data_IF_556015956857
#
_entry.id   IF_556015956857
#
_cell.length_a   1.000
_cell.length_b   1.000
_cell.length_c   1.000
_cell.angle_alpha   90.00
_cell.angle_beta   90.00
_cell.angle_gamma   90.00
#
_symmetry.space_group_name_H-M   'P 1'
#
loop_
_entity.id
_entity.type
_entity.pdbx_description
1 polymer ?
#
# COMPACT_ATOMS: atom_id res chain seq x y z
N UNK A 1 -19.14 59.13 -52.61
CA UNK A 1 -17.96 60.01 -52.34
C UNK A 1 -19.22 60.92 -51.48
N UNK A 2 -18.73 60.88 -50.30
CA UNK A 2 -17.92 60.22 -49.47
C UNK A 2 -18.14 60.13 -47.82
N UNK A 3 -17.49 58.85 -47.80
CA UNK A 3 -17.57 58.04 -46.02
C UNK A 3 -17.05 59.37 -45.26
N UNK A 4 -17.34 60.18 -44.45
CA UNK A 4 -16.53 60.08 -42.27
C UNK A 4 -16.88 59.08 -41.85
N UNK A 5 -16.34 58.39 -41.84
CA UNK A 5 -16.15 57.78 -40.24
C UNK A 5 -15.29 58.76 -39.55
N UNK A 6 -15.94 59.23 -38.12
CA UNK A 6 -15.39 59.82 -36.77
C UNK A 6 -15.83 58.83 -35.78
N UNK A 7 -15.31 58.10 -35.55
CA UNK A 7 -16.00 56.41 -34.20
C UNK A 7 -15.02 56.83 -33.28
N UNK A 8 -14.35 57.98 -33.24
CA UNK A 8 -13.29 57.90 -32.14
C UNK A 8 -13.54 57.94 -30.39
N UNK A 9 -14.09 56.55 -30.49
CA UNK A 9 -14.27 55.89 -28.87
C UNK A 9 -13.16 55.26 -28.81
N UNK A 10 -12.11 55.62 -28.30
CA UNK A 10 -11.25 55.21 -27.49
C UNK A 10 -11.67 54.91 -26.09
N UNK A 11 -12.03 53.98 -25.82
CA UNK A 11 -11.96 53.13 -24.53
C UNK A 11 -11.00 53.27 -23.86
N UNK A 12 -10.37 54.27 -23.14
CA UNK A 12 -8.74 54.28 -22.10
C UNK A 12 -9.12 53.11 -21.10
N UNK A 13 -9.34 52.18 -21.73
CA UNK A 13 -9.25 50.72 -20.47
C UNK A 13 -8.08 51.45 -19.52
N UNK A 14 -8.29 51.89 -18.30
CA UNK A 14 -7.42 52.94 -17.27
C UNK A 14 -6.86 51.21 -16.84
N UNK A 15 -5.65 50.99 -17.07
CA UNK A 15 -5.03 50.38 -16.31
C UNK A 15 -4.91 50.44 -14.91
N UNK A 16 -4.58 49.40 -13.92
CA UNK A 16 -4.98 50.06 -12.53
C UNK A 16 -3.30 50.83 -12.49
N UNK A 17 -3.29 51.82 -11.73
CA UNK A 17 -1.48 52.57 -11.79
C UNK A 17 -0.92 51.37 -11.05
N UNK A 18 0.59 52.05 -10.49
CA UNK A 18 1.34 51.21 -10.16
C UNK A 18 0.99 51.21 -8.22
N UNK A 19 0.75 52.23 -8.06
CA UNK A 19 -0.29 52.61 -6.82
C UNK A 19 -1.29 52.05 -6.32
N UNK A 20 -2.35 52.02 -6.94
CA UNK A 20 -3.10 51.37 -7.12
C UNK A 20 -2.97 49.83 -7.00
N UNK A 21 -2.32 49.05 -7.21
CA UNK A 21 -1.69 47.84 -7.01
C UNK A 21 -0.99 47.33 -5.73
N UNK A 22 -0.59 48.59 -5.04
CA UNK A 22 -0.19 48.34 -4.04
C UNK A 22 -1.36 48.82 -2.94
N UNK A 23 -2.38 49.62 -3.19
CA UNK A 23 -3.60 49.70 -2.28
C UNK A 23 -4.98 49.21 -2.26
N UNK A 24 -4.95 48.10 -3.56
CA UNK A 24 -6.04 46.93 -3.30
C UNK A 24 -5.33 45.66 -2.29
N UNK A 25 -5.61 45.93 -1.18
CA UNK A 25 -5.53 45.07 -0.11
C UNK A 25 -4.20 44.36 -0.15
N UNK A 26 -2.76 44.69 -0.19
CA UNK A 26 -1.57 44.14 -0.91
C UNK A 26 -0.96 44.35 0.67
N UNK A 27 -0.99 45.28 1.03
CA UNK A 27 -0.22 45.36 2.74
C UNK A 27 -0.51 44.68 3.94
N UNK A 28 -1.02 43.10 3.29
CA UNK A 28 -0.90 42.34 4.52
C UNK A 28 0.60 41.53 4.61
N UNK A 29 1.12 41.13 6.34
CA UNK A 29 2.50 40.30 6.71
C UNK A 29 2.13 39.18 5.31
N UNK A 30 2.65 38.05 5.03
CA UNK A 30 2.50 37.16 4.72
C UNK A 30 2.40 35.64 5.33
N UNK A 31 2.17 36.15 6.81
CA UNK A 31 1.73 35.71 7.77
C UNK A 31 0.43 36.54 8.58
N UNK A 32 -0.08 37.29 7.95
CA UNK A 32 -1.47 38.20 8.71
C UNK A 32 -2.71 36.97 8.83
N UNK A 33 -2.73 36.51 7.48
CA UNK A 33 -3.98 35.51 7.59
C UNK A 33 -4.34 34.57 7.80
N UNK A 34 -3.09 33.88 8.17
CA UNK A 34 -2.94 32.16 8.53
C UNK A 34 -1.97 31.75 9.55
N UNK A 35 -2.19 31.66 10.63
CA UNK A 35 -1.82 31.42 12.44
C UNK A 35 -0.96 30.48 11.73
N UNK A 36 -1.24 29.33 10.77
CA UNK A 36 -0.39 28.39 10.42
C UNK A 36 0.87 28.98 9.70
N UNK A 37 1.14 30.27 9.32
CA UNK A 37 2.21 30.60 8.73
C UNK A 37 3.06 31.76 9.66
N UNK A 38 2.61 31.55 10.87
CA UNK A 38 3.07 32.55 11.81
C UNK A 38 4.54 32.32 12.08
N UNK A 39 5.65 32.53 12.19
CA UNK A 39 6.48 32.27 13.15
C UNK A 39 7.57 31.22 11.59
N UNK A 40 6.92 31.43 10.53
CA UNK A 40 7.88 30.77 9.89
C UNK A 40 8.59 31.58 8.78
N UNK A 41 9.98 31.10 8.48
CA UNK A 41 10.57 31.98 7.82
C UNK A 41 9.40 32.21 6.88
N UNK A 42 10.09 33.63 5.50
CA UNK A 42 9.35 34.12 5.23
C UNK A 42 9.31 33.49 3.46
N UNK A 43 10.88 32.75 2.91
CA UNK A 43 10.36 31.91 1.63
C UNK A 43 9.42 30.83 1.91
N UNK A 44 9.49 30.15 3.27
CA UNK A 44 8.19 28.91 3.70
C UNK A 44 7.12 29.52 3.97
N UNK A 45 7.08 30.41 4.06
CA UNK A 45 5.80 31.72 3.64
C UNK A 45 5.15 31.25 2.84
N UNK A 46 5.84 31.70 1.43
CA UNK A 46 5.70 32.36 0.02
C UNK A 46 5.54 30.70 -0.51
N UNK A 47 6.27 29.86 -0.04
CA UNK A 47 6.29 28.49 -0.41
C UNK A 47 5.33 27.63 0.15
N UNK A 48 4.26 28.01 0.64
CA UNK A 48 3.28 27.46 1.59
C UNK A 48 1.97 28.40 0.76
N UNK A 49 1.98 29.70 0.40
CA UNK A 49 1.09 30.50 -0.58
C UNK A 49 0.74 29.36 -1.60
N UNK A 50 1.90 29.70 -2.18
CA UNK A 50 2.32 28.52 -3.44
C UNK A 50 1.28 27.25 -3.48
N UNK A 51 2.04 26.19 -2.59
CA UNK A 51 0.93 25.19 -2.26
C UNK A 51 -0.34 25.02 -1.69
N UNK A 52 -0.81 26.36 -1.11
CA UNK A 52 -2.52 26.47 -1.04
C UNK A 52 -3.14 26.81 -2.06
N UNK A 53 -2.53 27.12 -3.07
CA UNK A 53 -2.85 27.76 -4.50
C UNK A 53 -3.53 29.55 -4.11
N UNK A 54 -2.70 30.44 -3.27
CA UNK A 54 -3.38 31.56 -2.94
C UNK A 54 -3.13 32.54 -4.36
N UNK A 55 -4.35 33.43 -4.05
CA UNK A 55 -4.39 34.28 -5.49
C UNK A 55 -3.72 35.50 -5.08
N UNK A 56 -2.65 36.50 -6.00
CA UNK A 56 -1.96 37.35 -6.16
C UNK A 56 -0.84 37.44 -5.21
N UNK A 57 0.38 36.45 -5.00
CA UNK A 57 0.74 35.64 -4.46
C UNK A 57 2.40 36.81 -4.54
N UNK A 58 2.64 37.47 -5.81
CA UNK A 58 3.73 38.40 -6.65
C UNK A 58 3.31 39.39 -5.70
N UNK A 59 1.90 40.19 -5.91
CA UNK A 59 1.42 41.59 -5.55
C UNK A 59 1.77 41.48 -3.75
N UNK A 60 1.44 41.07 -3.42
CA UNK A 60 1.97 40.33 -1.80
C UNK A 60 3.40 40.36 -2.05
N UNK A 61 3.97 40.09 -2.47
CA UNK A 61 5.67 40.30 -2.24
C UNK A 61 5.95 41.35 -3.19
N UNK A 62 5.44 42.06 -4.05
CA UNK A 62 5.84 43.24 -4.29
C UNK A 62 5.46 44.57 -3.34
N UNK A 63 4.17 44.18 -2.33
CA UNK A 63 3.86 44.75 -1.40
C UNK A 63 5.38 45.21 -0.25
N UNK A 64 5.54 43.85 -0.02
CA UNK A 64 6.16 43.20 1.06
C UNK A 64 7.60 43.42 0.89
N UNK A 65 8.17 43.91 -0.36
CA UNK A 65 9.03 44.22 -0.98
C UNK A 65 9.04 46.03 -0.70
N UNK A 66 8.05 46.61 -0.81
CA UNK A 66 7.69 48.55 -1.43
C UNK A 66 7.65 48.71 0.84
N UNK A 67 7.43 48.01 1.21
CA UNK A 67 7.10 48.07 2.21
C UNK A 67 8.96 48.43 3.16
N UNK A 68 9.72 47.31 3.00
CA UNK A 68 10.96 46.79 3.38
C UNK A 68 12.05 47.92 2.29
N UNK A 69 11.82 48.31 1.17
CA UNK A 69 13.00 49.17 0.19
C UNK A 69 11.76 50.22 -0.32
N UNK A 70 11.52 51.21 -0.02
CA UNK A 70 10.24 52.33 -0.80
C UNK A 70 10.78 52.49 -1.95
N UNK A 71 9.79 52.52 -2.87
CA UNK A 71 10.73 53.10 -3.85
C UNK A 71 11.78 52.65 -4.64
N UNK A 72 11.81 51.43 -4.59
CA UNK A 72 12.51 50.79 -5.17
C UNK A 72 12.17 50.63 -6.79
N UNK A 73 13.00 51.47 -7.56
CA UNK A 73 13.14 51.22 -9.35
C UNK A 73 12.35 49.95 -9.69
N UNK A 74 13.44 48.33 -9.56
CA UNK A 74 13.56 47.65 -9.56
C UNK A 74 12.27 46.93 -9.26
N UNK A 75 11.67 47.35 -8.27
CA UNK A 75 10.44 46.85 -7.95
C UNK A 75 9.04 47.59 -8.57
N UNK A 76 9.21 48.50 -8.55
CA UNK A 76 8.03 49.08 -9.46
C UNK A 76 8.10 48.58 -11.19
N UNK A 77 9.27 48.33 -11.69
CA UNK A 77 9.48 48.10 -12.83
C UNK A 77 8.90 46.40 -13.08
N UNK A 78 9.60 45.66 -12.12
CA UNK A 78 8.91 43.85 -11.92
C UNK A 78 7.21 43.82 -11.83
N UNK A 79 6.62 44.56 -10.81
CA UNK A 79 5.24 45.26 -10.73
C UNK A 79 4.66 45.48 -11.84
N UNK A 80 4.75 46.38 -12.59
CA UNK A 80 4.40 47.11 -13.74
C UNK A 80 4.71 45.43 -15.05
N UNK A 81 5.91 44.93 -15.23
CA UNK A 81 6.01 44.33 -16.40
C UNK A 81 5.91 42.77 -16.57
N UNK A 82 6.01 42.33 -14.81
CA UNK A 82 5.89 40.96 -14.69
C UNK A 82 6.75 39.79 -15.74
N UNK A 83 7.74 40.39 -15.85
CA UNK A 83 8.88 39.60 -16.32
C UNK A 83 10.21 39.25 -15.91
N UNK A 84 10.50 37.88 -16.45
CA UNK A 84 11.77 37.37 -15.64
C UNK A 84 12.80 38.19 -15.03
N UNK A 85 13.30 38.95 -16.87
CA UNK A 85 14.41 39.82 -16.16
C UNK A 85 13.88 41.18 -15.18
N UNK A 86 13.20 41.93 -15.42
CA UNK A 86 12.75 42.16 -13.78
C UNK A 86 12.23 42.08 -13.01
N UNK A 87 12.37 40.27 -12.31
CA UNK A 87 12.48 39.36 -11.29
C UNK A 87 13.65 39.22 -10.96
N UNK A 88 14.78 38.97 -12.11
CA UNK A 88 16.15 38.40 -11.67
C UNK A 88 16.83 39.68 -11.48
N UNK A 89 16.81 41.12 -12.13
CA UNK A 89 16.99 42.18 -11.56
C UNK A 89 16.80 42.69 -10.37
N UNK A 90 15.72 42.93 -9.73
CA UNK A 90 14.94 42.69 -8.45
C UNK A 90 15.77 42.12 -7.47
N UNK A 91 15.88 40.78 -7.92
CA UNK A 91 16.53 39.83 -6.52
C UNK A 91 18.27 40.14 -6.43
N UNK A 92 18.81 40.76 -7.48
CA UNK A 92 19.71 40.53 -7.64
C UNK A 92 20.34 42.28 -6.95
N UNK A 93 19.26 43.49 -6.59
CA UNK A 93 19.14 44.48 -6.53
C UNK A 93 19.28 44.39 -4.67
N UNK A 94 18.35 43.96 -4.90
CA UNK A 94 18.45 43.09 -3.19
C UNK A 94 19.02 42.42 -2.39
N UNK A 95 19.94 41.33 -3.13
CA UNK A 95 21.15 40.74 -2.91
C UNK A 95 22.46 41.61 -2.38
N UNK A 96 22.39 42.86 -3.45
CA UNK A 96 23.41 43.75 -3.54
C UNK A 96 23.50 44.55 -1.77
N UNK A 97 21.98 44.90 -1.78
CA UNK A 97 21.40 45.75 -0.77
C UNK A 97 21.75 45.07 1.02
N UNK A 98 21.03 43.45 0.96
CA UNK A 98 21.62 42.57 1.88
C UNK A 98 22.73 42.78 2.11
N UNK A 99 23.97 42.75 1.21
CA UNK A 99 25.40 42.60 1.68
C UNK A 99 25.92 44.12 2.00
N UNK A 100 25.62 45.20 1.17
CA UNK A 100 25.90 46.37 2.16
C UNK A 100 25.36 47.00 2.67
N UNK A 101 24.09 46.91 3.67
CA UNK A 101 23.45 47.29 4.91
C UNK A 101 24.05 46.21 6.10
N UNK A 102 23.89 45.08 5.55
CA UNK A 102 24.44 44.17 6.61
C UNK A 102 22.78 43.31 6.82
N UNK A 103 22.18 43.35 6.03
CA UNK A 103 20.65 43.57 6.12
C UNK A 103 19.99 41.96 5.64
N UNK A 104 20.23 40.73 6.45
CA UNK A 104 19.93 39.57 6.34
C UNK A 104 18.37 39.74 5.50
N UNK A 105 17.57 40.32 6.06
CA UNK A 105 16.28 40.10 5.69
C UNK A 105 15.72 40.27 3.95
N UNK A 106 16.91 41.19 3.47
CA UNK A 106 16.97 41.19 2.10
C UNK A 106 17.12 39.86 1.29
N UNK A 107 17.82 39.34 2.12
CA UNK A 107 18.00 38.06 1.09
C UNK A 107 16.96 36.99 1.06
N UNK A 108 16.63 37.33 1.84
CA UNK A 108 14.99 36.15 1.99
C UNK A 108 13.75 36.56 0.99
N UNK A 109 14.00 37.66 1.48
CA UNK A 109 12.90 38.73 -0.08
C UNK A 109 13.39 38.09 -1.24
N UNK A 110 14.68 38.78 -1.45
CA UNK A 110 15.47 37.71 -3.32
C UNK A 110 15.52 36.72 -3.78
N UNK A 111 15.27 35.77 -2.46
CA UNK A 111 15.29 33.98 -2.60
C UNK A 111 13.60 33.95 -3.04
N UNK A 112 12.48 34.71 -2.23
CA UNK A 112 11.08 34.73 -2.48
C UNK A 112 10.90 35.11 -3.45
N UNK A 113 11.50 36.21 -4.22
CA UNK A 113 11.00 36.86 -5.75
C UNK A 113 11.82 35.87 -6.92
N UNK A 114 13.04 34.83 -6.58
CA UNK A 114 13.31 33.67 -7.45
C UNK A 114 12.14 32.75 -7.48
N UNK A 115 11.83 32.36 -5.88
CA UNK A 115 10.98 31.45 -5.64
C UNK A 115 9.42 31.61 -6.84
N UNK A 116 8.99 32.83 -6.94
CA UNK A 116 7.75 32.82 -7.40
C UNK A 116 8.13 33.27 -9.10
N UNK A 117 9.33 33.53 -9.36
CA UNK A 117 9.27 33.99 -10.86
C UNK A 117 10.10 32.93 -11.48
N UNK A 118 11.05 32.18 -11.10
CA UNK A 118 11.51 31.11 -12.10
C UNK A 118 10.75 30.09 -12.97
N UNK A 119 11.31 30.25 -14.10
CA UNK A 119 10.60 29.02 -14.74
C UNK A 119 10.95 27.73 -14.70
N UNK A 120 9.97 26.64 -15.34
CA UNK A 120 10.61 25.24 -15.40
C UNK A 120 12.06 25.10 -15.72
N UNK A 121 13.09 24.29 -15.17
CA UNK A 121 14.20 24.38 -15.50
C UNK A 121 14.48 23.40 -16.75
N UNK A 122 14.25 24.15 -17.42
CA UNK A 122 14.54 22.99 -19.11
C UNK A 122 15.92 23.37 -19.50
N UNK A 123 16.44 24.52 -19.29
CA UNK A 123 17.81 24.58 -19.86
C UNK A 123 18.83 25.87 -18.53
N UNK A 124 20.21 25.41 -19.23
CA UNK A 124 21.46 25.61 -17.75
C UNK A 124 21.03 27.04 -17.54
N UNK A 125 20.33 28.12 -18.61
CA UNK A 125 20.52 29.61 -17.97
C UNK A 125 20.27 30.27 -16.62
N UNK A 126 19.47 29.21 -15.54
CA UNK A 126 18.58 29.72 -14.59
C UNK A 126 19.31 28.67 -13.60
N UNK A 127 20.26 27.88 -14.10
CA UNK A 127 20.86 26.43 -12.72
C UNK A 127 21.26 26.87 -11.76
N UNK A 128 21.70 28.28 -11.87
CA UNK A 128 22.62 28.23 -10.81
C UNK A 128 21.07 29.59 -9.49
N UNK A 129 19.76 29.78 -10.04
CA UNK A 129 19.06 30.49 -9.70
C UNK A 129 18.49 29.17 -8.70
N UNK A 130 18.05 28.03 -8.93
CA UNK A 130 17.22 26.79 -9.29
C UNK A 130 17.91 26.39 -7.91
N UNK A 131 19.39 26.15 -8.05
CA UNK A 131 20.04 25.76 -7.49
C UNK A 131 20.11 26.41 -5.71
N UNK A 132 20.24 28.19 -5.86
CA UNK A 132 20.17 28.46 -4.47
C UNK A 132 18.78 28.86 -3.97
N UNK A 133 17.55 28.31 -4.49
CA UNK A 133 16.63 28.58 -3.87
C UNK A 133 16.01 27.33 -3.45
N UNK A 134 17.01 26.33 -4.01
CA UNK A 134 17.03 24.72 -3.21
C UNK A 134 17.59 24.64 -2.14
N UNK A 135 18.44 25.16 -1.95
CA UNK A 135 19.77 24.93 -0.44
C UNK A 135 18.88 26.15 0.46
N UNK A 136 18.16 27.30 -0.30
CA UNK A 136 17.71 28.31 0.86
C UNK A 136 16.29 27.17 1.55
N UNK A 137 15.34 26.87 0.79
CA UNK A 137 13.71 25.91 1.54
C UNK A 137 14.85 24.61 2.05
N UNK A 138 15.82 23.80 1.82
CA UNK A 138 15.93 23.24 2.10
C UNK A 138 16.72 22.94 3.79
N UNK A 139 17.71 24.62 3.93
CA UNK A 139 17.79 24.86 5.43
C UNK A 139 16.87 25.32 6.10
N UNK A 140 15.95 26.31 5.39
CA UNK A 140 14.79 26.62 6.05
C UNK A 140 14.34 25.72 6.83
N UNK A 141 13.79 24.90 5.90
CA UNK A 141 12.66 23.19 6.47
C UNK A 141 13.38 22.76 7.35
N UNK A 142 14.69 22.58 7.49
CA UNK A 142 15.45 21.77 8.17
C UNK A 142 15.12 22.29 9.56
N UNK A 143 15.39 23.67 9.97
CA UNK A 143 15.71 24.30 11.20
C UNK A 143 14.67 24.57 11.75
N UNK A 144 13.33 24.30 10.29
CA UNK A 144 11.43 24.60 11.14
C UNK A 144 10.96 23.32 11.32
N UNK A 145 11.20 22.50 10.92
CA UNK A 145 10.87 20.77 10.28
C UNK A 145 10.36 20.43 11.95
N UNK A 146 10.90 20.47 13.25
CA UNK A 146 10.81 20.05 14.05
C UNK A 146 9.27 21.05 14.96
N UNK A 147 9.41 22.28 14.80
CA UNK A 147 8.31 23.62 15.32
C UNK A 147 7.28 23.32 14.69
N UNK A 148 7.13 23.22 13.59
CA UNK A 148 5.65 23.20 12.30
C UNK A 148 4.51 22.43 12.90
N UNK A 149 3.61 22.47 12.87
CA UNK A 149 2.51 21.12 12.99
C UNK A 149 2.72 20.50 11.49
N UNK A 150 2.46 18.93 12.12
CA UNK A 150 2.59 17.87 11.14
C UNK A 150 2.27 18.43 9.77
N UNK A 151 0.97 18.45 9.69
CA UNK A 151 0.62 19.04 8.25
C UNK A 151 1.20 19.75 7.30
N UNK A 152 1.55 21.06 7.87
CA UNK A 152 2.24 22.23 6.79
C UNK A 152 3.64 21.38 7.19
N UNK A 153 3.98 20.90 8.01
CA UNK A 153 5.59 20.01 7.64
C UNK A 153 5.31 19.26 6.34
N UNK A 154 4.64 18.24 6.10
CA UNK A 154 4.58 17.39 5.48
C UNK A 154 4.77 18.03 4.11
N UNK A 155 3.57 19.35 4.10
CA UNK A 155 3.66 20.31 2.79
C UNK A 155 4.45 20.64 2.30
N UNK A 156 5.24 21.29 3.36
CA UNK A 156 6.71 21.67 3.11
C UNK A 156 7.92 21.12 2.60
N UNK A 157 7.69 20.01 3.39
CA UNK A 157 9.09 18.55 3.32
C UNK A 157 8.77 18.14 1.11
N UNK A 158 7.17 17.92 1.26
CA UNK A 158 6.98 17.66 -0.40
C UNK A 158 7.30 19.12 -1.28
N UNK A 159 7.14 19.92 -0.65
CA UNK A 159 6.99 21.11 -1.78
C UNK A 159 9.02 21.34 -1.91
N UNK A 160 9.52 21.30 -0.51
CA UNK A 160 11.03 21.48 -0.76
C UNK A 160 11.77 20.22 -1.40
N UNK A 161 11.13 18.89 -1.30
CA UNK A 161 12.31 17.90 -2.05
C UNK A 161 11.51 17.94 -3.65
N UNK A 162 10.09 18.27 -4.08
CA UNK A 162 9.73 18.70 -5.13
C UNK A 162 10.87 19.60 -5.66
N UNK A 163 10.81 20.55 -5.45
CA UNK A 163 11.85 21.72 -5.77
C UNK A 163 13.31 21.05 -6.29
N UNK A 164 13.47 20.37 -5.60
CA UNK A 164 15.23 19.81 -5.30
C UNK A 164 15.28 19.20 -6.82
N UNK A 165 14.00 17.89 -6.23
CA UNK A 165 14.13 17.05 -7.83
C UNK A 165 13.41 17.50 -9.44
N UNK A 166 13.73 18.95 -9.41
CA UNK A 166 12.79 19.51 -10.62
C UNK A 166 13.33 19.52 -11.79
N UNK A 167 14.98 19.70 -11.50
CA UNK A 167 15.50 19.52 -12.96
C UNK A 167 15.52 18.33 -13.42
N UNK A 168 15.70 16.93 -12.33
CA UNK A 168 15.55 15.46 -12.94
C UNK A 168 14.27 14.98 -13.36
N UNK A 169 13.22 15.86 -12.91
CA UNK A 169 12.02 15.20 -13.47
C UNK A 169 11.16 16.51 -14.29
N UNK A 170 12.23 17.18 -15.18
CA UNK A 170 11.49 18.40 -15.93
C UNK A 170 10.63 17.73 -16.84
N UNK A 171 11.40 16.43 -17.51
CA UNK A 171 10.50 15.90 -18.81
C UNK A 171 8.91 15.83 -18.16
N UNK A 172 8.89 15.57 -17.54
CA UNK A 172 7.52 14.96 -16.57
C UNK A 172 6.73 15.74 -16.12
N UNK A 173 6.44 17.35 -16.07
CA UNK A 173 5.94 18.28 -15.99
C UNK A 173 5.79 19.18 -17.32
N UNK A 174 4.74 20.26 -16.77
CA UNK A 174 4.06 20.87 -17.77
C UNK A 174 4.99 21.85 -18.22
N UNK A 175 5.25 22.19 -19.43
CA UNK A 175 6.02 23.23 -19.48
C UNK A 175 5.05 25.03 -19.27
N UNK A 176 4.11 25.14 -19.48
CA UNK A 176 3.60 26.22 -19.09
C UNK A 176 3.49 26.57 -17.44
N UNK A 177 3.94 26.32 -16.12
CA UNK A 177 3.76 26.33 -15.28
C UNK A 177 5.48 26.77 -14.92
N UNK A 178 5.40 27.40 -13.60
CA UNK A 178 6.16 27.92 -13.24
C UNK A 178 7.08 26.90 -12.47
N UNK A 179 8.57 27.15 -11.69
CA UNK A 179 9.18 26.12 -11.28
C UNK A 179 8.41 25.99 -10.02
N UNK A 180 7.63 26.81 -9.39
CA UNK A 180 7.13 26.74 -8.13
C UNK A 180 5.77 25.71 -8.63
N UNK A 181 5.00 26.06 -9.12
CA UNK A 181 4.03 24.85 -9.64
C UNK A 181 4.00 23.63 -9.55
N UNK A 182 5.07 23.46 -10.51
CA UNK A 182 5.81 22.22 -10.77
C UNK A 182 6.42 21.53 -9.68
N UNK A 183 7.33 22.13 -8.54
CA UNK A 183 8.21 21.56 -7.50
C UNK A 183 6.77 20.78 -6.61
N UNK A 184 5.76 21.98 -6.83
CA UNK A 184 4.86 21.18 -5.77
C UNK A 184 3.93 19.55 -6.21
N UNK A 185 3.73 19.60 -7.61
CA UNK A 185 3.76 18.46 -8.04
C UNK A 185 4.32 17.40 -8.52
N UNK A 186 5.39 17.80 -8.63
CA UNK A 186 6.66 16.20 -8.38
C UNK A 186 6.69 16.24 -7.07
N UNK A 187 6.49 17.15 -5.96
CA UNK A 187 6.54 16.56 -4.49
C UNK A 187 5.64 16.13 -4.08
N UNK A 188 4.61 16.35 -4.57
CA UNK A 188 3.04 15.50 -4.50
C UNK A 188 3.24 14.40 -4.91
N UNK A 189 3.61 14.03 -6.41
CA UNK A 189 3.43 12.54 -6.86
C UNK A 189 4.65 11.66 -5.93
N UNK A 190 5.58 12.48 -5.67
CA UNK A 190 6.88 11.47 -4.79
C UNK A 190 6.31 11.14 -3.72
N UNK A 191 5.43 11.99 -2.93
CA UNK A 191 4.97 11.57 -1.86
C UNK A 191 3.78 10.70 -1.75
N UNK A 192 3.13 10.37 -2.80
CA UNK A 192 1.84 9.55 -2.88
C UNK A 192 2.43 8.10 -3.13
N UNK A 193 3.45 8.03 -4.30
CA UNK A 193 4.35 6.81 -4.47
C UNK A 193 4.98 6.14 -3.00
N UNK A 194 5.44 6.93 -2.19
CA UNK A 194 5.92 6.87 -0.65
C UNK A 194 5.03 6.49 -0.36
N UNK A 195 3.92 6.88 0.14
CA UNK A 195 2.76 6.04 0.69
C UNK A 195 2.02 4.91 0.29
N UNK A 196 2.22 4.54 -0.99
CA UNK A 196 1.51 3.69 -1.67
C UNK A 196 2.82 2.19 -1.67
N UNK A 197 3.76 2.71 -1.68
CA UNK A 197 5.17 1.58 -1.04
C UNK A 197 5.10 1.53 0.04
N UNK A 198 4.90 2.55 1.10
CA UNK A 198 4.91 2.42 2.33
C UNK A 198 3.81 0.92 3.12
N UNK A 199 2.02 1.21 2.05
CA UNK A 199 1.21 0.88 2.51
C UNK A 199 1.01 -1.21 2.12
N UNK A 200 1.97 -0.69 0.68
CA UNK A 200 2.18 -2.19 0.24
C UNK A 200 2.85 -3.06 1.38
N UNK A 201 4.25 -2.71 1.79
CA UNK A 201 5.14 -2.68 2.78
C UNK A 201 4.53 -3.55 3.70
N UNK A 202 3.23 -2.53 4.45
CA UNK A 202 2.22 -3.26 5.80
C UNK A 202 1.83 -4.48 5.87
N UNK A 203 1.00 -4.06 3.96
CA UNK A 203 -0.09 -5.22 3.81
C UNK A 203 0.96 -6.79 3.66
N UNK A 204 1.91 -6.53 3.29
CA UNK A 204 3.23 -7.71 2.93
C UNK A 204 3.71 -8.37 4.02
N UNK A 205 3.96 -7.12 5.11
CA UNK A 205 4.11 -7.72 6.46
C UNK A 205 2.91 -8.23 7.15
N UNK A 206 1.92 -8.12 7.12
CA UNK A 206 0.46 -8.55 7.84
C UNK A 206 0.00 -10.11 6.98
N UNK A 207 0.70 -9.98 5.76
CA UNK A 207 0.50 -11.48 5.44
C UNK A 207 1.09 -12.67 5.98
N UNK A 208 2.89 -11.87 5.52
CA UNK A 208 3.57 -12.77 6.40
C UNK A 208 3.24 -13.57 8.10
N UNK A 209 3.24 -12.39 8.86
CA UNK A 209 2.60 -12.60 9.98
C UNK A 209 1.52 -13.43 10.36
N UNK A 210 0.56 -13.55 9.13
CA UNK A 210 -0.48 -14.32 9.65
C UNK A 210 -0.52 -15.64 8.42
N UNK A 211 0.36 -15.91 7.27
CA UNK A 211 0.88 -17.17 7.16
C UNK A 211 2.14 -17.58 8.40
N UNK A 212 2.73 -16.99 8.92
CA UNK A 212 3.49 -17.54 10.39
C UNK A 212 2.96 -17.99 11.43
N UNK A 213 1.68 -17.34 11.88
CA UNK A 213 0.86 -17.56 12.73
C UNK A 213 -0.23 -18.76 12.23
N UNK A 214 -0.65 -18.90 11.30
CA UNK A 214 -1.53 -20.16 10.98
C UNK A 214 -0.48 -21.39 10.47
N UNK A 215 1.02 -21.06 10.26
CA UNK A 215 1.85 -22.24 10.03
C UNK A 215 1.85 -22.78 11.68
N UNK A 216 2.35 -21.68 12.75
CA UNK A 216 2.07 -22.11 13.85
C UNK A 216 0.86 -23.16 14.39
N UNK A 217 -0.70 -22.83 13.59
CA UNK A 217 -1.73 -23.51 14.71
C UNK A 217 -1.34 -24.60 13.79
N UNK A 218 -1.31 -24.76 12.54
CA UNK A 218 -1.54 -25.94 11.86
C UNK A 218 -0.03 -26.68 12.42
N UNK A 219 0.90 -26.28 12.40
CA UNK A 219 2.49 -27.66 13.46
C UNK A 219 1.85 -27.88 15.08
N UNK A 220 1.04 -27.09 15.14
CA UNK A 220 0.27 -27.75 16.70
C UNK A 220 -0.81 -28.09 16.98
N UNK A 221 -1.33 -28.19 15.44
CA UNK A 221 -2.82 -29.08 15.37
C UNK A 221 -2.28 -30.88 14.99
N UNK A 222 -0.78 -30.41 13.88
CA UNK A 222 -0.39 -31.80 13.58
C UNK A 222 0.21 -32.65 14.69
N UNK A 223 1.16 -31.73 15.54
CA UNK A 223 1.96 -32.21 16.86
C UNK A 223 0.58 -33.17 17.75
N UNK A 224 -0.49 -32.25 17.89
CA UNK A 224 -1.86 -33.33 18.78
C UNK A 224 -2.29 -34.54 17.69
N UNK A 225 -2.68 -34.29 16.78
CA UNK A 225 -3.05 -35.41 16.02
C UNK A 225 -1.85 -36.90 16.07
N UNK A 226 -0.48 -36.36 15.57
CA UNK A 226 0.31 -37.03 16.05
C UNK A 226 0.78 -37.83 17.66
N UNK A 227 0.14 -37.06 18.52
CA UNK A 227 0.01 -37.61 19.96
C UNK A 227 -0.93 -38.13 20.21
N UNK A 228 -2.21 -38.10 19.54
CA UNK A 228 -3.41 -38.62 19.29
C UNK A 228 -3.73 -40.06 18.28
N UNK A 229 -2.45 -40.38 17.90
CA UNK A 229 -2.07 -41.37 16.82
C UNK A 229 -2.22 -42.85 17.91
N UNK A 230 -2.96 -43.87 17.01
CA UNK A 230 -3.29 -45.08 18.14
C UNK A 230 -2.15 -45.91 18.56
N UNK A 231 -1.58 -46.05 19.46
CA UNK A 231 -0.73 -46.87 20.43
C UNK A 231 -0.83 -48.02 19.67
N UNK A 232 -0.03 -49.00 18.41
CA UNK A 232 -0.23 -49.82 18.01
C UNK A 232 0.17 -51.04 19.39
N UNK A 233 -0.70 -51.46 20.09
CA UNK A 233 -0.56 -52.42 21.24
C UNK A 233 -0.61 -53.52 20.36
N UNK A 234 0.70 -53.71 20.73
CA UNK A 234 1.82 -55.26 20.22
C UNK A 234 0.84 -56.69 20.24
N UNK A 235 -0.23 -57.02 19.64
CA UNK A 235 -0.93 -58.56 19.66
C UNK A 235 0.55 -59.25 19.70
N UNK A 236 -0.03 -60.28 20.88
CA UNK A 236 0.82 -61.67 20.90
C UNK A 236 0.83 -62.32 19.99
N UNK A 237 1.89 -62.90 19.54
CA UNK A 237 1.53 -64.53 18.36
C UNK A 237 0.69 -65.37 19.18
N UNK A 238 0.33 -65.78 18.00
CA UNK A 238 -1.31 -66.33 18.37
C UNK A 238 -2.35 -66.53 19.21
N UNK A 239 -2.71 -64.97 18.77
CA UNK A 239 -3.80 -64.28 19.21
C UNK A 239 -4.00 -63.55 17.94
N UNK A 240 -5.44 -63.39 17.69
CA UNK A 240 -6.26 -62.49 16.56
C UNK A 240 -7.38 -61.48 17.72
N UNK A 241 -7.10 -60.41 17.08
CA UNK A 241 -8.56 -59.56 17.82
C UNK A 241 -9.62 -59.53 16.15
N UNK A 242 -10.68 -60.28 16.55
CA UNK A 242 -11.55 -60.07 15.51
C UNK A 242 -12.15 -59.13 14.85
N UNK A 243 -12.43 -58.12 15.91
CA UNK A 243 -12.50 -56.54 15.87
C UNK A 243 -12.02 -55.65 16.73
N UNK A 244 -11.59 -54.27 15.97
CA UNK A 244 -10.99 -53.09 16.27
C UNK A 244 -11.59 -51.90 16.21
N UNK A 245 -12.35 -51.20 16.98
CA UNK A 245 -13.69 -50.40 17.08
C UNK A 245 -12.90 -49.12 17.98
N UNK A 246 -12.83 -48.04 17.71
CA UNK A 246 -12.39 -46.46 18.45
C UNK A 246 -13.70 -46.48 19.25
N UNK A 247 -13.27 -46.08 20.29
CA UNK A 247 -14.20 -45.65 21.61
C UNK A 247 -15.47 -44.92 21.13
N UNK A 248 -15.48 -44.00 20.00
CA UNK A 248 -16.64 -43.28 19.57
C UNK A 248 -17.79 -44.29 18.53
N UNK A 249 -16.57 -45.19 18.45
CA UNK A 249 -18.01 -46.57 17.38
C UNK A 249 -18.64 -46.99 18.58
N UNK A 250 -18.12 -47.49 19.60
CA UNK A 250 -18.14 -48.49 20.65
C UNK A 250 -19.38 -47.80 21.33
N UNK A 251 -19.75 -46.04 21.06
CA UNK A 251 -21.15 -45.59 21.83
C UNK A 251 -21.59 -45.19 20.96
N UNK A 252 -22.00 -45.49 19.52
CA UNK A 252 -22.75 -45.14 18.13
C UNK A 252 -24.23 -46.51 18.80
N UNK A 253 -24.87 -45.50 18.76
CA UNK A 253 -26.42 -45.65 19.68
C UNK A 253 -26.94 -47.27 18.43
N UNK A 254 -26.58 -47.11 16.93
CA UNK A 254 -26.71 -47.74 16.02
C UNK A 254 -25.95 -49.19 16.30
N UNK A 255 -24.87 -49.06 16.79
CA UNK A 255 -24.22 -50.67 16.84
C UNK A 255 -24.82 -51.53 18.39
N UNK A 256 -24.90 -50.49 19.41
CA UNK A 256 -25.19 -50.73 20.88
C UNK A 256 -25.45 -52.40 20.98
N UNK A 257 -26.33 -52.20 20.02
CA UNK A 257 -27.37 -53.95 19.84
C UNK A 257 -26.52 -54.85 19.50
N UNK A 258 -25.75 -54.71 18.73
CA UNK A 258 -25.06 -55.67 18.20
C UNK A 258 -23.80 -55.96 18.87
N UNK A 259 -23.51 -54.85 19.21
CA UNK A 259 -21.66 -54.61 20.22
C UNK A 259 -22.03 -55.39 21.39
N UNK A 260 -23.45 -55.44 22.13
CA UNK A 260 -23.43 -55.45 23.76
C UNK A 260 -23.63 -56.95 24.19
N UNK A 261 -23.93 -58.22 22.98
CA UNK A 261 -23.44 -59.32 23.14
C UNK A 261 -21.84 -59.83 22.64
N UNK A 262 -21.18 -58.79 22.35
CA UNK A 262 -19.88 -59.11 22.01
C UNK A 262 -18.79 -58.29 22.60
N UNK A 263 -19.37 -57.54 23.21
CA UNK A 263 -18.15 -56.52 24.16
C UNK A 263 -17.10 -56.76 24.40
N UNK A 264 -17.25 -58.08 25.01
CA UNK A 264 -16.22 -58.61 25.76
C UNK A 264 -14.85 -59.42 24.83
N UNK A 265 -15.10 -59.60 23.28
CA UNK A 265 -14.54 -59.84 22.19
C UNK A 265 -13.67 -58.90 21.71
N UNK A 266 -14.53 -57.54 21.38
CA UNK A 266 -14.53 -56.56 20.77
C UNK A 266 -13.17 -55.85 21.34
N UNK A 267 -11.97 -55.19 20.36
CA UNK A 267 -11.09 -55.16 21.43
C UNK A 267 -9.71 -56.04 22.10
N UNK A 268 -10.08 -57.35 21.78
CA UNK A 268 -9.51 -58.24 23.08
C UNK A 268 -8.95 -59.12 21.92
N UNK A 269 -7.54 -59.56 22.54
CA UNK A 269 -6.79 -60.30 22.01
C UNK A 269 -6.59 -61.73 21.98
N UNK A 270 -7.66 -62.11 21.13
CA UNK A 270 -7.89 -64.02 21.70
C UNK A 270 -7.13 -64.64 21.07
N UNK A 271 -6.53 -65.64 22.07
CA UNK A 271 -6.00 -66.40 22.26
C UNK A 271 -6.60 -67.80 20.32
N UNK A 272 -5.42 -68.10 19.96
CA UNK A 272 -6.02 -69.08 18.69
C UNK A 272 -5.85 -70.64 19.07
N UNK A 273 -6.53 -71.34 19.85
CA UNK A 273 -7.24 -72.47 20.26
C UNK A 273 -6.54 -73.49 19.00
N UNK A 274 -5.74 -74.59 18.43
CA UNK A 274 -5.75 -75.01 17.21
C UNK A 274 -6.69 -76.36 17.58
N UNK A 275 -7.43 -76.37 16.18
CA UNK A 275 -8.82 -77.41 15.84
C UNK A 275 -8.10 -78.76 16.53
N UNK A 276 -8.88 -79.72 17.63
CA UNK A 276 -8.32 -81.09 17.41
C UNK A 276 -8.13 -81.77 16.34
N UNK A 277 -7.89 -82.72 15.97
CA UNK A 277 -7.41 -83.74 14.82
C UNK A 277 -8.55 -84.26 14.42
N UNK A 278 -9.12 -83.89 13.18
CA UNK A 278 -10.44 -84.34 12.78
C UNK A 278 -10.88 -85.76 13.18
N UNK A 279 -10.41 -86.27 13.69
CA UNK A 279 -10.65 -88.22 14.45
C UNK A 279 -11.54 -87.88 15.96
N UNK A 280 -10.40 -86.95 16.73
CA UNK A 280 -11.21 -86.88 17.79
C UNK A 280 -12.57 -85.74 18.11
N UNK A 281 -12.92 -84.85 16.90
CA UNK A 281 -14.36 -84.06 16.78
C UNK A 281 -15.21 -85.35 16.66
N UNK A 282 -14.82 -85.93 15.25
CA UNK A 282 -15.99 -87.03 14.49
C UNK A 282 -16.04 -87.95 15.65
N UNK A 283 -15.28 -88.73 16.91
CA UNK A 283 -15.77 -89.46 17.56
C UNK A 283 -16.65 -88.67 18.87
N UNK A 284 -16.20 -87.46 19.54
CA UNK A 284 -16.98 -86.42 20.37
C UNK A 284 -18.49 -86.40 19.99
N UNK A 285 -18.34 -85.70 18.67
CA UNK A 285 -19.54 -85.80 17.94
C UNK A 285 -21.02 -87.05 17.23
N UNK A 286 -20.04 -88.13 17.49
CA UNK A 286 -21.07 -89.73 16.97
C UNK A 286 -21.45 -89.57 18.29
N UNK A 287 -21.20 -89.67 19.31
CA UNK A 287 -21.44 -89.78 20.89
C UNK A 287 -23.15 -89.13 21.44
N UNK A 288 -23.30 -87.94 20.66
CA UNK A 288 -24.36 -86.91 20.89
C UNK A 288 -25.48 -86.82 20.43
N UNK A 289 -25.86 -87.07 19.20
CA UNK A 289 -26.51 -87.25 18.41
C UNK A 289 -26.79 -88.70 17.68
N UNK A 290 -28.27 -88.94 18.17
CA UNK A 290 -28.79 -90.35 17.24
C UNK A 290 -29.25 -90.03 16.06
N UNK A 291 -28.65 -91.04 15.12
CA UNK A 291 -29.02 -90.75 13.77
C UNK A 291 -30.23 -91.54 13.31
N UNK A 292 -31.06 -90.95 13.21
CA UNK A 292 -32.76 -91.60 12.78
C UNK A 292 -32.44 -91.80 11.23
N UNK A 293 -32.13 -92.88 11.14
CA UNK A 293 -32.53 -93.27 9.31
C UNK A 293 -34.20 -92.85 8.99
N UNK A 294 -34.45 -92.04 8.18
CA UNK A 294 -36.11 -92.39 7.21
C UNK A 294 -35.53 -91.68 5.82
N UNK A 295 -35.45 -92.19 5.01
CA UNK A 295 -34.99 -91.56 3.72
C UNK A 295 -36.90 -90.85 3.30
N UNK A 296 -36.78 -89.46 2.49
CA UNK A 296 -37.21 -89.63 1.04
C UNK A 296 -36.66 -88.74 0.36
N UNK A 297 -36.85 -89.43 -1.03
CA UNK A 297 -36.00 -88.47 -2.16
C UNK A 297 -37.45 -87.40 -3.13
N UNK A 298 -36.61 -85.78 -2.81
CA UNK A 298 -37.37 -85.02 -4.01
C UNK A 298 -36.45 -83.79 -4.57
N UNK A 299 -36.42 -83.96 -5.64
CA UNK A 299 -35.86 -83.05 -6.86
C UNK A 299 -35.63 -81.78 -6.63
N UNK A 300 -34.64 -80.94 -6.64
CA UNK A 300 -34.84 -79.54 -7.06
C UNK A 300 -34.42 -79.70 -8.53
N UNK A 301 -35.26 -78.44 -9.28
CA UNK A 301 -34.86 -78.17 -10.53
C UNK A 301 -34.24 -77.05 -11.17
N UNK A 302 -33.54 -77.10 -12.51
CA UNK A 302 -32.71 -76.41 -12.84
C UNK A 302 -34.29 -75.15 -13.29
N UNK A 303 -33.34 -74.03 -13.22
CA UNK A 303 -33.98 -73.01 -13.80
C UNK A 303 -33.11 -71.12 -13.27
N UNK A 304 -32.69 -70.19 -14.35
CA UNK A 304 -32.50 -70.00 -15.20
C UNK A 304 -32.08 -68.61 -15.40
N UNK A 305 -31.16 -68.09 -15.89
CA UNK A 305 -30.59 -66.96 -16.10
C UNK A 305 -30.83 -65.53 -15.50
N UNK A 306 -29.56 -63.99 -15.47
CA UNK A 306 -28.37 -63.90 -16.41
C UNK A 306 -27.82 -62.93 -16.39
N UNK A 307 -26.41 -63.10 -16.42
CA UNK A 307 -25.54 -61.96 -17.01
C UNK A 307 -24.82 -61.58 -17.83
N UNK A 308 -25.68 -60.22 -18.82
CA UNK A 308 -24.76 -60.13 -19.84
C UNK A 308 -24.23 -58.86 -19.26
N UNK A 309 -22.57 -58.48 -19.68
CA UNK A 309 -22.44 -57.94 -20.24
C UNK A 309 -21.98 -56.48 -20.12
N UNK A 310 -21.03 -55.93 -19.77
CA UNK A 310 -19.49 -55.78 -20.64
C UNK A 310 -18.90 -54.96 -19.54
N UNK A 311 -17.31 -55.34 -19.25
CA UNK A 311 -16.38 -54.03 -18.91
C UNK A 311 -15.52 -54.61 -20.18
N UNK A 312 -14.62 -53.98 -20.66
CA UNK A 312 -13.48 -54.12 -21.28
C UNK A 312 -12.75 -52.91 -21.08
N UNK A 313 -10.95 -53.30 -20.39
CA UNK A 313 -10.56 -51.93 -19.88
C UNK A 313 -9.47 -51.78 -21.16
N UNK A 314 -8.93 -50.51 -21.68
CA UNK A 314 -7.52 -49.85 -21.03
C UNK A 314 -7.56 -48.98 -20.93
N UNK A 315 -5.94 -48.24 -20.89
CA UNK A 315 -4.58 -48.06 -20.69
C UNK A 315 -3.72 -47.27 -20.28
N UNK A 316 -2.77 -47.65 -19.27
CA UNK A 316 -1.51 -46.34 -18.96
C UNK A 316 -1.13 -46.02 -20.12
N UNK A 317 -0.31 -44.67 -19.94
CA UNK A 317 0.63 -43.80 -20.33
C UNK A 317 0.87 -42.39 -19.30
N UNK A 318 2.05 -42.36 -17.99
CA UNK A 318 2.27 -41.24 -17.68
C UNK A 318 4.01 -40.99 -18.55
N UNK A 319 4.01 -39.61 -19.63
CA UNK A 319 5.15 -39.29 -19.95
C UNK A 319 5.69 -37.89 -19.31
N UNK A 320 6.76 -38.12 -18.65
CA UNK A 320 7.39 -36.79 -18.70
C UNK A 320 7.54 -35.62 -19.67
N UNK A 321 7.65 -34.78 -19.57
CA UNK A 321 8.63 -33.36 -20.30
C UNK A 321 8.42 -31.77 -19.01
N UNK A 322 9.40 -31.81 -18.51
CA UNK A 322 10.45 -30.89 -19.42
C UNK A 322 9.76 -29.46 -20.30
N UNK A 323 9.95 -28.26 -19.43
CA UNK A 323 10.50 -27.22 -20.04
C UNK A 323 10.90 -26.65 -19.08
#
# INVERSE_FOLDING_TARGET
MSANDDDDNSDHLDLPTAEDAASTGAAADSADWDERLKGLPRLLRYAMLIVDGADHVEERLIAEVEELCPQLSHNLAWAKGRSLEGAMALAAELDRRAVAHSEPALRSLADSVRLVSLPTPRDDEHFQQHRRVAKALVKAFQLNSLIVEQKVRCDLERFTYGWAALQACTHFVPKKFSAAMNASLVGHRTAEHRISAAKAALRLQFREENDRRRQREADRTEAVERQAAPILEVIPDHHLVVARLSENEMKSPKLKEIIGPLKDVVNVALPLVQAPALYEARNTLSVRVPVRQRGRRLRLGRSRWTRDSAFAPPPDRWRARRW
#
